data_IF_429776065109
#
_entry.id   IF_429776065109
#
_cell.length_a   1.000
_cell.length_b   1.000
_cell.length_c   1.000
_cell.angle_alpha   90.00
_cell.angle_beta   90.00
_cell.angle_gamma   90.00
#
_symmetry.space_group_name_H-M   'P 1'
#
loop_
_entity.id
_entity.type
_entity.pdbx_description
1 polymer ?
#
# COMPACT_ATOMS: atom_id res chain seq x y z
N UNK A 1 26.05 25.69 5.82
CA UNK A 1 26.76 24.50 6.84
C UNK A 1 27.58 24.02 5.73
N UNK A 2 29.02 23.49 5.68
CA UNK A 2 29.46 22.47 4.36
C UNK A 2 29.31 21.24 5.27
N UNK A 3 28.71 20.49 4.05
CA UNK A 3 28.48 19.18 3.89
C UNK A 3 29.24 18.33 5.07
N UNK A 4 30.62 18.88 5.56
CA UNK A 4 31.38 17.98 6.39
C UNK A 4 31.47 18.27 7.88
N UNK A 5 30.30 18.74 8.36
CA UNK A 5 29.91 18.62 9.60
C UNK A 5 29.15 17.76 10.22
N UNK A 6 27.73 17.69 9.00
CA UNK A 6 26.36 16.99 9.10
C UNK A 6 27.27 15.05 9.19
N UNK A 7 27.97 15.21 8.21
CA UNK A 7 28.80 13.80 8.15
C UNK A 7 29.73 12.89 9.31
N UNK A 8 30.35 13.97 10.10
CA UNK A 8 31.25 13.50 10.97
C UNK A 8 29.75 13.57 12.22
N UNK A 9 28.77 14.82 12.44
CA UNK A 9 27.86 14.23 13.56
C UNK A 9 27.00 13.28 13.51
N UNK A 10 26.76 12.63 11.99
CA UNK A 10 25.50 11.75 12.23
C UNK A 10 25.59 10.16 11.20
N UNK A 11 26.86 10.39 10.69
CA UNK A 11 27.54 9.42 9.87
C UNK A 11 26.89 9.16 8.88
N UNK A 12 28.33 9.25 7.73
CA UNK A 12 27.97 8.60 6.13
C UNK A 12 27.18 7.74 5.65
N UNK A 13 26.82 6.48 6.75
CA UNK A 13 25.88 5.41 6.38
C UNK A 13 24.28 6.37 6.91
N UNK A 14 24.31 7.25 7.29
CA UNK A 14 22.85 8.00 7.81
C UNK A 14 22.45 8.53 5.88
N UNK A 15 23.54 9.45 5.43
CA UNK A 15 23.82 9.98 4.62
C UNK A 15 22.95 9.32 3.48
N UNK A 16 23.94 8.05 3.48
CA UNK A 16 23.69 7.19 2.02
C UNK A 16 22.21 7.09 2.23
N UNK A 17 22.14 6.21 3.59
CA UNK A 17 20.35 5.57 3.71
C UNK A 17 19.35 7.05 3.42
N UNK A 18 19.51 8.04 3.83
CA UNK A 18 18.66 9.22 3.42
C UNK A 18 18.51 9.68 2.20
N UNK A 19 19.73 9.13 1.41
CA UNK A 19 19.94 9.53 -0.33
C UNK A 19 18.99 8.75 -0.91
N UNK A 20 18.64 7.35 -0.56
CA UNK A 20 17.83 6.08 -0.63
C UNK A 20 16.28 6.91 -0.88
N UNK A 21 15.96 7.33 0.17
CA UNK A 21 14.33 7.47 0.40
C UNK A 21 13.75 8.66 -0.15
N UNK A 22 14.66 9.84 0.29
CA UNK A 22 14.46 11.49 0.06
C UNK A 22 15.77 11.86 -1.37
N UNK A 23 16.29 11.83 -2.26
CA UNK A 23 16.66 11.88 -2.66
C UNK A 23 17.36 13.36 -3.67
N UNK A 24 16.39 14.16 -3.20
CA UNK A 24 16.24 15.66 -3.45
C UNK A 24 16.35 16.41 -1.87
N UNK A 25 15.95 15.83 -1.54
CA UNK A 25 15.35 16.76 0.54
C UNK A 25 15.92 16.48 1.17
N UNK A 26 16.77 15.18 1.28
CA UNK A 26 17.52 14.41 3.07
C UNK A 26 18.30 15.45 3.44
N UNK A 27 19.45 16.26 2.25
CA UNK A 27 20.35 16.87 2.62
C UNK A 27 20.08 17.66 3.77
N UNK A 28 19.29 18.82 2.83
CA UNK A 28 18.57 19.68 3.57
C UNK A 28 17.69 20.18 4.43
N UNK A 29 17.04 18.77 4.90
CA UNK A 29 16.02 18.37 5.70
C UNK A 29 16.93 17.92 6.89
N UNK A 30 17.90 17.09 6.86
CA UNK A 30 19.05 17.30 7.77
C UNK A 30 19.79 18.28 8.46
N UNK A 31 20.50 19.17 7.60
CA UNK A 31 20.48 20.41 7.99
C UNK A 31 19.69 21.37 8.67
N UNK A 32 18.72 21.47 8.04
CA UNK A 32 17.45 21.81 8.62
C UNK A 32 17.11 21.88 10.67
N UNK A 33 17.27 20.34 10.63
CA UNK A 33 16.78 19.79 12.10
C UNK A 33 17.80 19.98 13.19
N UNK A 34 19.32 19.85 12.15
CA UNK A 34 20.24 20.13 12.99
C UNK A 34 20.63 21.66 13.14
N UNK A 35 20.02 22.40 12.41
CA UNK A 35 20.13 24.06 13.39
C UNK A 35 19.34 24.35 13.96
N UNK A 36 18.05 23.33 14.40
CA UNK A 36 17.07 23.34 15.07
C UNK A 36 17.08 22.51 16.42
N UNK A 37 17.40 21.15 16.22
CA UNK A 37 17.44 20.75 17.51
C UNK A 37 18.38 19.27 17.09
N UNK A 38 20.11 19.43 17.28
CA UNK A 38 20.53 18.12 17.13
C UNK A 38 19.89 17.01 17.78
N UNK A 39 19.76 17.14 19.21
CA UNK A 39 19.16 16.29 19.73
C UNK A 39 18.03 14.76 19.16
N UNK A 40 17.30 15.67 18.72
CA UNK A 40 15.52 15.30 17.99
C UNK A 40 16.45 15.01 16.52
N UNK A 41 17.37 15.62 16.18
CA UNK A 41 17.82 14.76 14.65
C UNK A 41 18.48 13.84 14.81
N UNK A 42 19.20 13.44 15.82
CA UNK A 42 20.09 12.21 16.02
C UNK A 42 19.22 11.13 16.11
N UNK A 43 17.93 11.70 17.05
CA UNK A 43 16.65 10.28 17.36
C UNK A 43 15.94 10.39 15.91
N UNK A 44 15.42 11.34 15.33
CA UNK A 44 14.87 10.63 13.58
C UNK A 44 15.75 10.54 12.63
N UNK A 45 17.37 10.27 12.56
CA UNK A 45 18.36 9.74 11.79
C UNK A 45 18.32 7.94 12.82
N UNK A 46 18.47 8.10 13.49
CA UNK A 46 18.72 6.90 14.46
C UNK A 46 17.37 5.66 14.05
N UNK A 47 16.32 6.59 14.89
CA UNK A 47 14.88 6.00 14.50
C UNK A 47 14.87 5.37 12.60
N UNK A 48 14.35 6.39 11.86
CA UNK A 48 14.09 6.78 10.68
C UNK A 48 14.50 6.19 9.69
N UNK A 49 15.82 6.76 9.78
CA UNK A 49 16.56 6.47 8.35
C UNK A 49 17.68 5.03 8.60
N UNK A 50 18.24 5.13 10.27
CA UNK A 50 19.32 4.38 10.17
C UNK A 50 18.67 2.76 10.65
N UNK A 51 17.34 3.07 11.33
CA UNK A 51 16.66 1.74 11.86
C UNK A 51 15.87 1.28 10.99
N UNK A 52 14.79 2.22 10.38
CA UNK A 52 13.41 1.61 10.42
C UNK A 52 13.75 1.24 8.55
N UNK A 53 14.37 1.96 7.56
CA UNK A 53 14.35 1.94 6.18
C UNK A 53 15.52 1.21 5.78
N UNK A 54 16.18 0.13 6.97
CA UNK A 54 17.16 -0.74 6.18
C UNK A 54 16.51 -2.15 6.87
N UNK A 55 15.53 -2.48 6.99
CA UNK A 55 15.19 -3.32 7.78
C UNK A 55 14.70 -4.19 6.38
N UNK A 56 15.28 -5.68 6.15
CA UNK A 56 15.50 -6.15 5.04
C UNK A 56 13.73 -7.43 4.66
N UNK A 57 12.77 -7.23 5.49
CA UNK A 57 11.60 -7.90 4.96
C UNK A 57 10.94 -7.47 4.10
N UNK A 58 10.81 -6.10 3.79
CA UNK A 58 10.68 -5.29 2.80
C UNK A 58 11.16 -4.72 2.50
N UNK A 59 11.59 -5.24 0.41
CA UNK A 59 12.36 -4.56 -0.41
C UNK A 59 12.15 -3.16 -1.00
N UNK A 60 13.06 -2.42 -1.12
CA UNK A 60 13.44 -1.21 -1.66
C UNK A 60 12.20 -0.70 -2.56
N UNK A 61 12.01 -1.67 -3.39
CA UNK A 61 10.86 -1.61 -4.56
C UNK A 61 9.67 -0.87 -3.86
N UNK A 62 9.35 -2.17 -3.06
CA UNK A 62 7.60 -2.75 -2.24
C UNK A 62 7.46 -1.22 -1.27
N UNK A 63 8.91 -0.98 -0.38
CA UNK A 63 8.90 0.30 0.44
C UNK A 63 8.61 1.10 -0.04
N UNK A 64 8.84 1.55 -1.30
CA UNK A 64 8.77 2.66 -1.79
C UNK A 64 6.95 3.06 -2.58
N UNK A 65 6.63 2.21 -2.63
CA UNK A 65 5.27 2.12 -3.60
C UNK A 65 4.18 2.19 -2.63
N UNK A 66 4.52 1.45 -1.01
CA UNK A 66 3.56 1.78 0.40
C UNK A 66 3.74 3.13 0.32
N UNK A 67 4.90 4.00 0.29
CA UNK A 67 5.29 5.20 0.90
C UNK A 67 4.37 6.06 -0.19
N UNK A 68 4.23 5.57 -1.71
CA UNK A 68 3.38 6.83 -2.68
C UNK A 68 2.29 6.43 -2.11
N UNK A 69 1.51 5.33 -2.00
CA UNK A 69 0.20 5.46 -1.82
C UNK A 69 -0.44 6.06 -0.41
N UNK A 70 0.41 5.76 0.55
CA UNK A 70 0.10 6.50 2.11
C UNK A 70 0.33 7.77 1.71
N UNK A 71 1.47 8.29 1.40
CA UNK A 71 1.48 9.91 0.90
C UNK A 71 0.57 10.93 -0.35
N UNK A 72 0.16 9.51 -0.97
CA UNK A 72 -1.05 10.27 -2.04
C UNK A 72 -2.51 10.57 -0.79
N UNK A 73 -2.76 9.35 0.16
CA UNK A 73 -4.05 9.15 0.76
C UNK A 73 -3.72 10.13 1.95
N UNK A 74 -2.52 10.77 2.27
CA UNK A 74 -2.45 11.64 3.44
C UNK A 74 -1.95 13.03 3.00
N UNK A 75 -2.83 12.85 1.26
CA UNK A 75 -2.13 15.11 0.52
C UNK A 75 -0.99 15.41 0.79
N UNK A 76 0.12 13.99 1.37
CA UNK A 76 1.50 14.53 1.47
C UNK A 76 2.52 14.99 0.37
N UNK A 77 1.72 16.29 -0.65
CA UNK A 77 2.30 16.04 -2.07
C UNK A 77 3.70 16.21 -1.81
N UNK A 78 4.44 17.08 -0.68
CA UNK A 78 6.04 17.21 -1.38
C UNK A 78 6.71 16.18 -0.59
N UNK A 79 6.50 15.32 0.31
CA UNK A 79 6.77 14.07 0.37
C UNK A 79 6.67 12.96 -0.81
N UNK A 80 5.47 13.19 -1.42
CA UNK A 80 4.82 11.94 -2.24
C UNK A 80 6.02 12.75 -3.87
N UNK A 81 6.21 13.92 -3.78
CA UNK A 81 7.33 13.68 -4.86
C UNK A 81 8.07 13.19 -4.78
N UNK A 82 9.14 13.50 -3.12
CA UNK A 82 10.46 13.06 -3.55
C UNK A 82 10.32 11.07 -2.97
N UNK A 83 9.37 10.89 -3.01
CA UNK A 83 9.49 9.15 -3.25
C UNK A 83 9.22 8.71 -4.34
N UNK A 84 8.58 9.63 -5.64
CA UNK A 84 8.26 9.30 -6.50
C UNK A 84 9.85 9.33 -7.32
N UNK A 85 10.59 10.35 -7.25
CA UNK A 85 11.75 10.81 -7.07
C UNK A 85 12.72 9.57 -6.73
N UNK A 86 12.59 9.07 -5.51
CA UNK A 86 13.50 8.01 -4.93
C UNK A 86 12.84 6.60 -5.54
N UNK A 87 11.85 6.61 -6.09
CA UNK A 87 11.29 5.27 -6.91
C UNK A 87 11.88 4.96 -7.74
N UNK A 88 11.65 6.47 -8.76
CA UNK A 88 12.29 6.24 -10.34
C UNK A 88 13.84 6.40 -9.66
N UNK A 89 14.74 6.34 -9.18
CA UNK A 89 16.05 5.91 -8.72
C UNK A 89 16.34 4.41 -8.54
N UNK A 90 15.70 4.36 -7.95
CA UNK A 90 15.49 2.50 -7.52
C UNK A 90 14.81 2.20 -8.46
N UNK A 91 14.56 2.56 -9.93
CA UNK A 91 14.22 1.48 -10.86
C UNK A 91 13.13 0.94 -10.88
N UNK A 92 12.22 1.83 -9.70
CA UNK A 92 10.56 0.91 -10.17
C UNK A 92 10.21 1.56 -11.39
N UNK A 93 9.39 0.62 -11.81
CA UNK A 93 8.82 1.16 -13.29
C UNK A 93 7.77 2.69 -13.09
N UNK A 94 7.98 3.09 -13.86
CA UNK A 94 6.86 4.64 -13.76
C UNK A 94 5.70 4.22 -13.58
N UNK A 95 5.08 2.69 -14.66
CA UNK A 95 3.76 2.76 -14.73
C UNK A 95 3.44 1.89 -13.69
N UNK A 96 4.30 1.36 -12.33
CA UNK A 96 3.95 1.20 -11.38
C UNK A 96 3.70 2.14 -10.01
N UNK A 97 4.74 3.50 -10.40
CA UNK A 97 4.52 3.90 -9.34
C UNK A 97 2.86 5.20 -9.81
N UNK A 98 2.61 5.37 -10.92
CA UNK A 98 0.92 5.38 -11.46
C UNK A 98 0.10 4.56 -10.71
N UNK A 99 -0.04 3.56 -11.30
CA UNK A 99 -1.03 2.41 -11.02
C UNK A 99 -0.94 2.19 -9.34
N UNK A 100 -0.01 2.86 -8.51
CA UNK A 100 -0.51 2.67 -7.04
C UNK A 100 -0.80 4.32 -6.94
N UNK A 101 -0.63 5.15 -7.46
CA UNK A 101 -1.28 6.11 -7.15
C UNK A 101 -3.10 6.32 -7.53
N UNK A 102 -3.19 5.75 -8.78
CA UNK A 102 -4.14 5.75 -9.48
C UNK A 102 -5.26 4.37 -8.61
N UNK A 103 -5.21 3.58 -8.17
CA UNK A 103 -5.33 2.53 -7.05
C UNK A 103 -6.07 3.75 -5.97
N UNK A 104 -5.63 4.18 -5.10
CA UNK A 104 -6.05 5.30 -3.97
C UNK A 104 -7.37 5.81 -4.70
N UNK A 105 -7.41 6.36 -5.79
CA UNK A 105 -8.98 6.28 -5.69
C UNK A 105 -10.17 5.84 -5.39
N UNK A 106 -9.97 4.43 -5.10
CA UNK A 106 -10.69 3.12 -4.46
C UNK A 106 -11.13 3.62 -3.19
N UNK A 107 -10.23 4.29 -2.69
CA UNK A 107 -10.38 4.80 -0.90
C UNK A 107 -10.13 6.68 -0.96
N UNK A 108 -9.65 7.21 -1.17
CA UNK A 108 -9.64 8.35 -1.24
C UNK A 108 -10.38 9.21 -1.96
N UNK A 109 -10.99 8.73 -3.12
CA UNK A 109 -11.92 9.02 -4.07
C UNK A 109 -10.72 10.12 -5.24
N UNK A 110 -11.80 10.48 -6.37
CA UNK A 110 -10.78 11.56 -6.92
C UNK A 110 -10.50 12.69 -6.25
N UNK A 111 -10.71 13.23 -5.05
CA UNK A 111 -9.65 14.71 -4.79
C UNK A 111 -8.42 14.71 -4.05
N UNK A 112 -8.75 13.04 -3.94
CA UNK A 112 -7.31 12.77 -2.98
C UNK A 112 -5.87 12.55 -4.15
N UNK A 113 -6.76 12.14 -5.04
CA UNK A 113 -5.92 11.24 -6.48
C UNK A 113 -5.59 12.38 -7.38
N UNK A 114 -6.04 13.81 -7.69
CA UNK A 114 -6.06 14.40 -8.95
C UNK A 114 -4.95 14.98 -8.82
N UNK A 115 -4.62 16.01 -7.15
CA UNK A 115 -3.40 16.53 -7.24
C UNK A 115 -2.21 15.63 -7.31
N UNK A 116 -2.22 14.30 -6.71
CA UNK A 116 -1.07 13.31 -7.28
C UNK A 116 -1.01 13.07 -8.72
N UNK A 117 -1.67 12.95 -9.21
CA UNK A 117 -1.58 12.68 -10.79
C UNK A 117 -0.88 14.06 -11.48
N UNK A 118 -1.30 15.31 -11.13
CA UNK A 118 -0.43 16.75 -11.40
C UNK A 118 0.88 16.29 -11.04
N UNK A 119 1.16 16.02 -10.03
CA UNK A 119 2.59 15.91 -9.28
C UNK A 119 3.37 14.80 -10.33
N UNK A 120 2.97 13.69 -10.48
CA UNK A 120 3.46 12.50 -11.37
C UNK A 120 3.44 13.24 -12.51
N UNK A 121 2.23 13.72 -13.39
CA UNK A 121 2.44 14.45 -14.51
C UNK A 121 3.42 15.09 -14.78
N UNK A 122 4.01 15.85 -14.07
CA UNK A 122 5.20 17.14 -13.77
C UNK A 122 5.97 16.59 -14.18
N UNK A 123 6.25 15.64 -12.66
CA UNK A 123 7.49 14.71 -13.19
C UNK A 123 7.76 13.86 -14.19
N UNK A 124 6.93 13.40 -14.87
CA UNK A 124 6.96 12.23 -15.77
C UNK A 124 7.17 13.30 -17.11
N UNK A 125 6.46 14.15 -17.18
CA UNK A 125 6.98 15.19 -18.34
C UNK A 125 8.67 15.62 -18.06
N UNK A 126 8.69 16.16 -16.76
CA UNK A 126 10.50 16.55 -16.85
C UNK A 126 11.63 15.58 -16.68
N UNK A 127 11.37 14.22 -16.38
CA UNK A 127 11.74 12.93 -16.55
C UNK A 127 11.94 12.26 -17.86
N UNK A 128 10.90 12.68 -18.72
CA UNK A 128 10.97 12.32 -20.18
C UNK A 128 10.40 10.43 -20.36
N UNK A 129 9.35 10.21 -19.09
CA UNK A 129 9.13 9.49 -18.85
C UNK A 129 7.58 8.91 -19.76
N UNK A 130 6.77 9.97 -20.60
CA UNK A 130 6.06 9.84 -21.15
C UNK A 130 5.63 8.74 -21.91
N UNK A 131 6.82 8.46 -23.19
CA UNK A 131 6.89 7.63 -24.26
C UNK A 131 6.96 5.85 -23.40
N UNK A 132 7.84 5.59 -22.05
CA UNK A 132 7.43 4.87 -21.86
C UNK A 132 6.12 4.31 -20.95
N UNK A 133 5.42 5.42 -20.53
CA UNK A 133 4.27 5.19 -20.31
C UNK A 133 3.12 4.64 -21.47
N UNK A 134 3.30 5.32 -21.95
CA UNK A 134 2.71 5.04 -23.17
C UNK A 134 2.75 3.50 -23.83
N UNK A 135 3.70 3.01 -23.86
CA UNK A 135 4.71 1.72 -24.36
C UNK A 135 3.77 0.81 -23.21
N UNK A 136 3.56 1.36 -22.51
CA UNK A 136 3.37 0.38 -20.97
C UNK A 136 1.74 0.34 -20.74
N UNK A 137 0.99 1.12 -22.02
CA UNK A 137 -0.59 1.46 -21.46
C UNK A 137 -1.45 -0.23 -21.56
N UNK A 138 -2.39 -0.21 -20.63
CA UNK A 138 -3.22 -1.63 -21.08
C UNK A 138 -4.26 -0.59 -22.58
N UNK A 139 -4.95 -2.21 -22.59
CA UNK A 139 -6.33 -1.75 -23.54
C UNK A 139 -7.30 -0.90 -23.13
N UNK A 140 -8.03 -0.22 -23.96
CA UNK A 140 -9.26 0.46 -23.23
C UNK A 140 -10.12 -0.45 -22.46
N UNK A 141 -10.38 -1.77 -22.77
CA UNK A 141 -10.97 -2.74 -21.83
C UNK A 141 -10.42 -3.10 -20.66
N UNK A 142 -9.26 -2.31 -20.21
CA UNK A 142 -8.79 -2.49 -18.70
C UNK A 142 -7.78 -3.80 -18.79
N UNK A 143 -7.98 -5.36 -19.73
CA UNK A 143 -7.70 -6.42 -19.44
C UNK A 143 -6.56 -7.17 -19.89
N UNK A 144 -5.57 -7.28 -18.98
CA UNK A 144 -3.96 -7.66 -19.27
C UNK A 144 -3.98 -9.27 -20.26
N UNK A 145 -5.30 -9.48 -20.27
CA UNK A 145 -5.84 -11.05 -21.09
C UNK A 145 -4.81 -12.20 -20.78
N UNK A 146 -3.76 -12.06 -20.15
CA UNK A 146 -3.43 -12.60 -19.01
C UNK A 146 -4.06 -14.11 -18.27
N UNK A 147 -4.83 -13.20 -17.39
CA UNK A 147 -6.10 -13.70 -16.41
C UNK A 147 -6.72 -15.09 -16.93
N UNK A 148 -7.18 -16.01 -16.23
CA UNK A 148 -7.70 -17.12 -16.65
C UNK A 148 -9.01 -17.27 -15.45
N UNK A 149 -10.01 -17.37 -16.05
CA UNK A 149 -11.16 -17.98 -14.98
C UNK A 149 -10.71 -19.16 -14.19
N UNK A 150 -10.40 -20.06 -14.90
CA UNK A 150 -9.84 -21.55 -14.19
C UNK A 150 -8.83 -21.73 -13.68
N UNK A 151 -8.01 -20.98 -13.84
CA UNK A 151 -6.96 -20.38 -13.49
C UNK A 151 -7.11 -20.14 -11.98
N UNK A 152 -7.60 -18.73 -11.56
CA UNK A 152 -8.11 -18.48 -10.78
C UNK A 152 -9.12 -18.76 -9.95
N UNK A 153 -10.36 -19.60 -10.60
CA UNK A 153 -11.23 -20.16 -9.84
C UNK A 153 -10.09 -21.49 -8.93
N UNK A 154 -9.44 -22.55 -9.44
CA UNK A 154 -8.89 -23.02 -8.74
C UNK A 154 -7.93 -22.80 -7.50
N UNK A 155 -8.07 -21.52 -7.54
CA UNK A 155 -7.26 -20.57 -5.92
C UNK A 155 -8.29 -20.35 -5.07
N UNK A 156 -9.28 -19.95 -5.31
CA UNK A 156 -10.82 -19.61 -4.39
C UNK A 156 -11.06 -20.62 -3.65
N UNK A 157 -11.34 -20.18 -2.16
CA UNK A 157 -11.87 -21.25 -0.87
C UNK A 157 -12.73 -21.80 -1.34
N UNK A 158 -12.61 -23.06 -0.99
CA UNK A 158 -14.20 -23.56 -1.35
C UNK A 158 -15.33 -23.53 -0.54
N UNK A 159 -15.31 -22.80 0.77
CA UNK A 159 -16.83 -22.20 1.03
C UNK A 159 -17.37 -20.75 0.22
N UNK A 160 -16.33 -20.15 -0.48
CA UNK A 160 -16.64 -19.30 -1.09
C UNK A 160 -17.68 -19.87 -2.67
N UNK A 161 -16.95 -20.57 -3.15
CA UNK A 161 -17.44 -21.25 -3.94
C UNK A 161 -19.06 -22.07 -4.13
N UNK A 162 -19.27 -22.75 -2.67
CA UNK A 162 -20.36 -23.20 -2.09
C UNK A 162 -21.47 -22.41 -1.86
N UNK A 163 -21.04 -20.90 -1.28
CA UNK A 163 -22.09 -19.76 -1.31
C UNK A 163 -23.14 -19.48 -2.24
N UNK A 164 -24.51 -20.25 -2.03
CA UNK A 164 -25.69 -19.65 -3.47
C UNK A 164 -25.31 -18.55 -3.81
N UNK A 165 -25.09 -17.68 -3.41
CA UNK A 165 -24.65 -15.95 -4.41
C UNK A 165 -23.53 -15.96 -5.32
N UNK A 166 -22.96 -16.78 -4.83
CA UNK A 166 -21.96 -16.77 -5.71
C UNK A 166 -21.69 -16.93 -7.15
N UNK A 167 -22.30 -17.87 -7.56
CA UNK A 167 -22.97 -18.11 -9.14
C UNK A 167 -24.14 -16.78 -9.52
N UNK A 168 -25.12 -16.33 -9.06
CA UNK A 168 -25.69 -15.37 -9.53
C UNK A 168 -24.99 -14.42 -9.48
N UNK A 169 -24.23 -14.02 -8.74
CA UNK A 169 -23.46 -12.32 -8.70
C UNK A 169 -22.24 -12.62 -9.83
N UNK A 170 -21.96 -13.93 -10.23
CA UNK A 170 -20.56 -14.12 -11.24
C UNK A 170 -21.90 -14.01 -12.52
N UNK A 171 -22.82 -14.70 -12.59
CA UNK A 171 -23.42 -14.41 -13.97
C UNK A 171 -23.84 -12.66 -14.27
N UNK A 172 -24.34 -12.16 -13.24
CA UNK A 172 -24.64 -10.55 -12.90
C UNK A 172 -23.36 -9.58 -13.54
N UNK A 173 -22.04 -9.99 -12.74
CA UNK A 173 -21.49 -9.07 -13.12
C UNK A 173 -19.95 -9.04 -13.67
N UNK A 174 -19.93 -10.30 -14.17
CA UNK A 174 -19.08 -10.95 -14.33
C UNK A 174 -17.88 -11.56 -13.68
N UNK A 175 -17.22 -12.84 -14.46
CA UNK A 175 -16.46 -13.58 -13.58
C UNK A 175 -15.22 -12.62 -12.95
N UNK A 176 -14.99 -11.85 -14.25
CA UNK A 176 -13.98 -11.41 -13.93
C UNK A 176 -13.80 -10.18 -12.64
N UNK A 177 -14.83 -9.38 -12.48
CA UNK A 177 -14.91 -8.64 -11.28
C UNK A 177 -15.15 -9.73 -10.07
N UNK A 178 -15.91 -10.78 -10.21
CA UNK A 178 -16.43 -10.66 -8.99
C UNK A 178 -15.36 -12.04 -8.40
N UNK A 179 -14.67 -12.41 -9.29
CA UNK A 179 -13.60 -13.23 -9.59
C UNK A 179 -12.30 -12.80 -8.47
N UNK A 180 -11.87 -11.48 -9.15
CA UNK A 180 -10.64 -11.10 -8.19
C UNK A 180 -11.06 -10.63 -7.12
N UNK A 181 -12.62 -10.30 -7.33
CA UNK A 181 -13.25 -9.89 -5.44
C UNK A 181 -12.71 -11.42 -4.10
N UNK A 182 -13.01 -12.40 -4.77
CA UNK A 182 -12.83 -13.52 -4.38
C UNK A 182 -11.38 -14.12 -4.04
N UNK A 183 -10.45 -13.82 -4.96
CA UNK A 183 -8.80 -13.52 -4.49
C UNK A 183 -8.23 -12.84 -3.52
N UNK A 184 -8.74 -11.35 -3.79
CA UNK A 184 -8.28 -10.29 -2.93
C UNK A 184 -8.78 -10.29 -1.22
N UNK A 185 -10.12 -10.46 -1.26
CA UNK A 185 -10.82 -10.65 -0.16
C UNK A 185 -11.95 -11.27 0.10
N UNK A 186 -11.92 -12.93 -0.06
CA UNK A 186 -12.89 -14.06 -0.09
C UNK A 186 -14.20 -13.62 1.34
N UNK A 187 -15.19 -14.18 0.94
CA UNK A 187 -16.50 -14.13 2.03
C UNK A 187 -16.60 -12.31 2.25
N UNK A 188 -15.81 -11.89 2.00
CA UNK A 188 -16.20 -9.96 2.44
C UNK A 188 -16.85 -9.73 1.29
N UNK A 189 -15.92 -9.91 0.03
CA UNK A 189 -16.63 -9.46 -1.30
C UNK A 189 -17.91 -10.06 -1.77
N UNK A 190 -18.31 -11.18 -1.42
CA UNK A 190 -19.85 -11.62 -1.44
C UNK A 190 -20.75 -11.01 -0.63
N UNK A 191 -20.29 -10.88 0.39
CA UNK A 191 -21.39 -10.17 1.45
C UNK A 191 -21.52 -8.76 1.27
N UNK A 192 -20.52 -7.98 0.82
CA UNK A 192 -20.43 -6.50 0.47
C UNK A 192 -21.25 -6.59 -0.97
N UNK A 193 -21.08 -7.28 -1.97
CA UNK A 193 -21.96 -7.28 -2.53
C UNK A 193 -22.95 -7.57 -3.01
N UNK A 194 -23.50 -8.43 -2.80
CA UNK A 194 -24.76 -9.04 -2.20
C UNK A 194 -25.63 -7.84 -1.80
N UNK A 195 -25.04 -7.41 -0.83
CA UNK A 195 -25.64 -6.53 0.01
C UNK A 195 -25.81 -4.89 -0.88
N UNK A 196 -25.02 -4.42 -1.33
CA UNK A 196 -24.90 -3.20 -2.69
C UNK A 196 -25.91 -3.54 -3.47
N UNK A 197 -26.01 -5.18 -4.22
CA UNK A 197 -26.75 -4.97 -4.71
C UNK A 197 -27.98 -5.47 -4.66
N UNK A 198 -28.48 -5.51 -3.72
CA UNK A 198 -29.54 -6.03 -2.77
C UNK A 198 -30.00 -4.05 -2.73
N UNK A 199 -29.43 -3.49 -2.20
CA UNK A 199 -29.49 -1.80 -2.15
C UNK A 199 -29.82 -1.11 -3.09
N UNK A 200 -29.07 -1.56 -4.48
CA UNK A 200 -28.92 -0.65 -5.41
C UNK A 200 -27.67 -1.46 -6.60
N UNK A 201 -28.86 -2.22 -7.36
CA UNK A 201 -27.97 -2.91 -7.96
C UNK A 201 -27.84 -2.19 -9.26
N UNK A 202 -27.53 -1.04 -9.65
CA UNK A 202 -26.74 -0.60 -10.54
C UNK A 202 -25.52 0.07 -10.05
N UNK A 203 -25.95 0.85 -9.03
CA UNK A 203 -24.61 1.18 -8.18
C UNK A 203 -23.68 -0.29 -7.99
N UNK A 204 -24.34 -0.82 -7.19
CA UNK A 204 -23.30 -2.39 -7.28
C UNK A 204 -22.76 -2.90 -8.84
N UNK A 205 -23.43 -2.73 -9.62
CA UNK A 205 -22.84 -3.07 -10.94
C UNK A 205 -21.41 -2.16 -11.02
N UNK A 206 -21.39 -0.96 -11.23
CA UNK A 206 -20.62 0.22 -11.06
C UNK A 206 -19.32 -0.13 -10.28
N UNK A 207 -19.40 0.07 -8.76
CA UNK A 207 -18.64 -0.30 -8.18
C UNK A 207 -18.04 -1.64 -8.37
N UNK A 208 -18.57 -2.51 -8.65
CA UNK A 208 -17.61 -3.88 -8.80
C UNK A 208 -16.88 -4.11 -9.97
N UNK A 209 -17.53 -3.55 -11.26
CA UNK A 209 -16.73 -3.12 -12.43
C UNK A 209 -15.60 -2.06 -12.11
N UNK A 210 -16.13 -0.57 -11.36
CA UNK A 210 -14.39 -0.18 -11.77
C UNK A 210 -13.84 -0.77 -10.65
N UNK A 211 -13.76 -1.28 -9.39
CA UNK A 211 -13.03 -1.44 -8.58
C UNK A 211 -11.88 -2.84 -8.70
N UNK A 212 -12.95 -4.01 -8.95
CA UNK A 212 -12.13 -5.06 -9.03
C UNK A 212 -12.25 -5.49 -10.77
N UNK A 213 -13.48 -5.52 -11.33
CA UNK A 213 -13.00 -5.62 -12.66
C UNK A 213 -12.23 -4.95 -13.57
N UNK A 214 -11.81 -3.87 -12.59
CA UNK A 214 -11.13 -2.30 -13.53
C UNK A 214 -9.77 -2.64 -12.32
N UNK A 215 -9.66 -2.03 -12.15
CA UNK A 215 -8.58 -1.44 -11.04
C UNK A 215 -7.92 -2.56 -10.27
N UNK A 216 -8.47 -3.46 -9.89
CA UNK A 216 -7.63 -4.79 -9.21
C UNK A 216 -7.50 -5.82 -10.34
N UNK A 217 -8.00 -5.39 -11.19
CA UNK A 217 -7.89 -6.64 -12.78
C UNK A 217 -6.70 -6.20 -13.52
N UNK A 218 -6.13 -5.05 -13.60
CA UNK A 218 -5.03 -4.22 -14.25
C UNK A 218 -3.70 -5.38 -13.88
N UNK A 219 -3.29 -5.76 -13.35
CA UNK A 219 -1.85 -6.38 -13.41
C UNK A 219 -0.77 -5.75 -14.04
N UNK A 220 -1.12 -4.79 -13.63
CA UNK A 220 0.34 -3.94 -13.39
C UNK A 220 1.27 -4.24 -12.49
N UNK A 221 0.99 -4.29 -11.07
CA UNK A 221 1.54 -4.68 -9.82
C UNK A 221 0.50 -6.07 -9.36
N UNK A 222 1.61 -6.84 -9.01
CA UNK A 222 1.41 -8.25 -8.32
C UNK A 222 0.36 -8.19 -7.67
N UNK A 223 -0.73 -8.93 -6.87
CA UNK A 223 -1.50 -9.02 -5.97
C UNK A 223 -1.23 -8.55 -4.60
N UNK A 224 -0.09 -9.32 -4.02
CA UNK A 224 0.78 -9.59 -2.76
C UNK A 224 1.01 -7.91 -2.73
N UNK A 225 1.89 -7.44 -4.21
CA UNK A 225 2.40 -5.61 -3.69
C UNK A 225 1.12 -4.78 -3.91
N UNK A 226 0.13 -5.32 -4.25
CA UNK A 226 -1.29 -3.99 -4.20
C UNK A 226 -2.12 -4.44 -2.92
N UNK A 227 -2.38 -5.57 -2.51
CA UNK A 227 -2.53 -5.58 -0.91
C UNK A 227 -1.74 -4.99 -0.17
N UNK A 228 -0.43 -5.59 -0.01
CA UNK A 228 0.93 -4.39 1.08
C UNK A 228 0.64 -3.27 0.89
N UNK A 229 0.37 -2.32 -0.68
CA UNK A 229 0.26 -0.85 -0.58
C UNK A 229 -1.39 -0.68 -0.19
N UNK A 230 -2.57 -1.37 -0.61
CA UNK A 230 -3.59 -0.69 0.33
C UNK A 230 -3.73 -0.97 1.65
N UNK A 231 -3.21 -1.69 2.33
CA UNK A 231 -2.32 -1.75 3.65
C UNK A 231 -1.97 -0.18 3.99
N UNK A 232 -0.78 -0.31 3.81
CA UNK A 232 -0.46 1.22 3.64
C UNK A 232 -1.65 2.44 3.09
N UNK A 233 -2.41 2.17 2.11
CA UNK A 233 -3.79 3.33 2.24
C UNK A 233 -4.72 3.53 3.43
N UNK A 234 -4.55 2.55 3.80
CA UNK A 234 -5.83 2.31 4.56
C UNK A 234 -5.32 3.35 5.94
N UNK A 235 -4.00 3.08 6.50
CA UNK A 235 -3.46 3.14 7.59
C UNK A 235 -2.93 4.56 7.58
N UNK A 236 -2.87 4.55 6.30
CA UNK A 236 -2.74 6.52 6.04
C UNK A 236 -3.50 7.09 6.81
N UNK A 237 -4.88 6.65 6.51
CA UNK A 237 -6.08 7.50 7.20
C UNK A 237 -7.25 6.69 7.94
N UNK A 238 -6.61 6.31 9.17
CA UNK A 238 -7.02 5.58 9.84
C UNK A 238 -8.29 4.75 9.35
N UNK A 239 -8.75 3.98 8.65
CA UNK A 239 -9.51 2.97 8.26
C UNK A 239 -8.93 1.64 8.74
N UNK A 240 -9.44 1.28 9.52
CA UNK A 240 -9.22 -0.14 10.12
C UNK A 240 -9.76 -1.47 9.13
N UNK A 241 -11.42 -1.29 9.22
CA UNK A 241 -12.08 -2.33 8.81
C UNK A 241 -11.85 -3.01 7.50
N UNK A 242 -11.19 -2.28 6.60
CA UNK A 242 -10.51 -2.34 4.96
C UNK A 242 -9.50 -2.84 5.72
N UNK A 243 -8.65 -2.19 6.15
CA UNK A 243 -6.94 -2.64 6.58
C UNK A 243 -6.88 -4.29 7.39
N UNK A 244 -7.61 -4.29 7.94
CA UNK A 244 -8.19 -5.86 8.86
C UNK A 244 -8.12 -6.82 7.38
N UNK A 245 -9.19 -6.87 6.30
CA UNK A 245 -9.68 -7.12 5.28
C UNK A 245 -7.97 -7.26 4.06
N UNK A 246 -7.79 -6.51 3.96
CA UNK A 246 -6.11 -6.24 3.23
C UNK A 246 -4.87 -7.24 3.82
N UNK A 247 -4.84 -7.16 5.57
CA UNK A 247 -3.84 -7.83 5.97
C UNK A 247 -4.14 -9.42 5.55
N UNK A 248 -5.38 -9.93 5.67
CA UNK A 248 -5.66 -11.33 5.53
C UNK A 248 -5.23 -11.62 4.09
N UNK A 249 -6.15 -10.36 2.87
CA UNK A 249 -6.00 -10.84 1.80
C UNK A 249 -4.33 -10.97 1.61
N UNK A 250 -3.42 -10.59 1.89
CA UNK A 250 -2.13 -10.05 1.93
C UNK A 250 -1.40 -11.56 2.16
N UNK A 251 -2.23 -12.19 3.37
CA UNK A 251 -1.94 -13.13 4.00
C UNK A 251 -1.60 -14.55 2.73
N UNK A 252 -2.66 -14.22 2.49
CA UNK A 252 -3.41 -15.45 0.87
C UNK A 252 -2.37 -15.15 -0.11
N UNK A 253 -2.21 -13.96 -0.14
CA UNK A 253 -1.47 -14.30 -1.60
C UNK A 253 -0.01 -13.80 -1.95
N UNK A 254 0.35 -14.66 -0.31
CA UNK A 254 1.78 -14.74 -0.29
C UNK A 254 2.68 -14.11 0.34
N UNK A 255 2.07 -12.93 0.95
CA UNK A 255 2.60 -12.02 1.71
C UNK A 255 2.66 -12.32 3.04
N UNK A 256 4.12 -12.43 3.58
CA UNK A 256 4.72 -12.94 4.83
C UNK A 256 4.01 -12.29 6.12
N UNK A 257 4.30 -12.27 7.28
CA UNK A 257 4.15 -11.59 8.69
C UNK A 257 4.54 -10.35 8.58
N UNK A 258 5.96 -10.78 8.04
CA UNK A 258 7.27 -9.91 8.28
C UNK A 258 6.89 -8.85 7.17
N UNK A 259 6.55 -9.07 6.25
CA UNK A 259 6.19 -7.56 5.12
C UNK A 259 5.14 -6.48 5.50
N UNK A 260 4.23 -7.47 6.12
CA UNK A 260 2.65 -6.64 6.94
C UNK A 260 2.78 -5.84 7.98
N UNK A 261 4.17 -6.47 8.65
CA UNK A 261 4.49 -5.93 10.09
C UNK A 261 5.52 -4.31 9.41
N UNK A 262 6.57 -4.55 8.56
CA UNK A 262 7.32 -3.67 7.45
C UNK A 262 6.04 -2.07 7.49
N UNK A 263 5.09 -2.71 6.90
CA UNK A 263 3.82 -1.97 6.40
C UNK A 263 3.81 -1.52 7.86
N UNK A 264 2.95 -1.82 9.00
CA UNK A 264 2.47 -1.14 10.03
C UNK A 264 3.70 -0.34 10.37
N UNK A 265 5.08 -0.54 10.56
CA UNK A 265 5.96 0.09 11.11
C UNK A 265 6.28 1.20 10.72
N UNK A 266 6.34 1.20 8.92
CA UNK A 266 6.53 2.26 8.33
C UNK A 266 5.51 3.76 8.51
N UNK A 267 4.15 2.97 8.90
CA UNK A 267 2.96 4.21 9.22
C UNK A 267 3.39 5.20 10.33
N UNK A 268 4.11 4.76 11.45
CA UNK A 268 5.14 4.69 12.54
C UNK A 268 5.46 6.42 12.26
N UNK A 269 6.53 5.98 11.02
CA UNK A 269 7.40 7.33 10.83
C UNK A 269 6.52 8.00 10.36
N UNK A 270 5.46 7.90 9.69
CA UNK A 270 5.01 8.72 8.79
C UNK A 270 3.92 9.47 8.81
N UNK A 271 3.41 8.41 10.03
CA UNK A 271 1.37 8.98 10.70
C UNK A 271 1.52 8.48 12.30
N UNK A 272 2.66 8.42 12.78
CA UNK A 272 2.65 8.42 13.88
C UNK A 272 2.58 7.19 14.68
N UNK A 273 2.66 6.93 16.18
CA UNK A 273 2.84 5.75 17.13
C UNK A 273 1.33 5.21 16.98
N UNK A 274 0.16 6.08 17.63
CA UNK A 274 -0.91 5.84 17.88
C UNK A 274 -1.41 4.93 16.73
N UNK A 275 -1.99 5.66 15.61
CA UNK A 275 -2.57 4.54 14.09
C UNK A 275 -1.28 3.06 13.85
N UNK A 276 -0.68 2.86 14.16
CA UNK A 276 0.62 2.36 14.04
C UNK A 276 0.09 0.70 15.14
N UNK A 277 0.08 1.32 16.54
CA UNK A 277 -0.32 0.49 17.52
C UNK A 277 -1.26 -0.11 17.41
N UNK A 278 -2.53 0.76 16.64
CA UNK A 278 -4.41 0.32 16.90
C UNK A 278 -3.57 -0.79 15.62
N UNK A 279 -3.46 -0.64 14.24
CA UNK A 279 -3.04 -1.77 13.87
C UNK A 279 -2.61 -2.73 14.21
N UNK A 280 -1.19 -2.59 14.93
CA UNK A 280 -0.76 -3.84 15.01
C UNK A 280 -1.43 -4.98 16.19
N UNK A 281 -2.46 -3.99 17.06
CA UNK A 281 -3.31 -4.97 17.73
C UNK A 281 -4.19 -5.89 16.80
N UNK A 282 -4.76 -4.98 15.61
CA UNK A 282 -5.89 -5.61 14.70
C UNK A 282 -4.82 -7.23 13.87
N UNK A 283 -3.34 -6.62 13.79
CA UNK A 283 -2.69 -7.48 12.64
C UNK A 283 -2.47 -8.86 13.83
N UNK A 284 -2.01 -8.95 15.31
CA UNK A 284 -1.43 -9.64 16.09
C UNK A 284 -3.10 -10.59 16.35
N UNK A 285 -4.50 -10.09 16.32
CA UNK A 285 -5.74 -10.66 16.48
C UNK A 285 -5.99 -11.21 15.10
N UNK A 286 -5.76 -11.19 14.32
CA UNK A 286 -5.20 -11.94 12.62
C UNK A 286 -4.66 -13.30 12.88
N UNK A 287 -3.39 -12.91 13.41
CA UNK A 287 -2.23 -14.16 13.71
C UNK A 287 -2.74 -14.89 14.79
N UNK A 288 -3.52 -14.44 15.69
CA UNK A 288 -4.25 -15.28 16.57
C UNK A 288 -4.88 -16.21 16.06
N UNK A 289 -6.00 -15.70 15.90
CA UNK A 289 -7.25 -16.18 15.15
C UNK A 289 -6.43 -16.99 14.10
N UNK A 290 -5.95 -17.33 12.89
CA UNK A 290 -4.38 -17.89 12.00
C UNK A 290 -3.92 -19.05 12.70
N UNK A 291 -3.76 -19.09 13.91
CA UNK A 291 -2.32 -19.62 15.02
C UNK A 291 -1.19 -19.47 14.31
N UNK A 292 -0.50 -18.49 14.33
CA UNK A 292 0.71 -18.01 13.43
C UNK A 292 1.21 -17.08 14.41
N UNK A 293 0.53 -16.65 15.69
CA UNK A 293 1.68 -15.94 16.39
C UNK A 293 2.92 -16.05 16.75
N UNK A 294 3.77 -17.51 15.84
CA UNK A 294 5.07 -18.16 16.26
C UNK A 294 5.82 -17.03 15.17
N UNK A 295 5.08 -16.64 14.40
CA UNK A 295 6.14 -16.23 13.02
C UNK A 295 6.29 -14.40 13.19
N UNK A 296 5.41 -14.51 14.28
CA UNK A 296 5.60 -12.48 14.49
C UNK A 296 6.87 -12.56 16.32
N UNK A 297 6.92 -13.63 16.70
CA UNK A 297 7.85 -13.75 17.96
C UNK A 297 6.53 -13.68 19.26
N UNK A 298 5.29 -14.41 19.00
CA UNK A 298 4.43 -14.89 20.13
C UNK A 298 3.88 -13.48 21.07
N UNK A 299 3.93 -12.42 20.62
CA UNK A 299 3.20 -11.60 21.53
C UNK A 299 2.27 -11.81 21.90
N UNK A 300 2.26 -11.15 23.26
CA UNK A 300 0.83 -11.13 23.88
C UNK A 300 -0.85 -10.40 23.16
N UNK A 301 -1.62 -11.24 23.52
CA UNK A 301 -2.81 -10.10 23.16
C UNK A 301 -3.00 -9.13 24.14
N UNK A 302 -3.18 -7.56 24.01
CA UNK A 302 -3.42 -7.23 24.73
C UNK A 302 -5.11 -7.12 24.74
N UNK A 303 -4.78 -6.71 26.25
CA UNK A 303 -6.30 -6.76 26.81
C UNK A 303 -6.33 -5.12 27.64
N UNK A 304 -7.71 -4.96 26.92
CA UNK A 304 -7.85 -3.58 27.08
C UNK A 304 -7.71 -2.76 28.52
N UNK A 305 -6.60 -2.02 28.54
CA UNK A 305 -6.20 -1.31 29.70
C UNK A 305 -6.54 -0.20 30.52
N UNK A 306 -8.04 0.17 29.79
CA UNK A 306 -8.77 1.60 29.45
C UNK A 306 -10.12 1.08 29.89
N UNK A 307 -10.48 0.28 30.94
CA UNK A 307 -12.23 0.40 31.63
C UNK A 307 -11.95 1.37 32.43
N UNK A 308 -11.91 2.70 32.28
CA UNK A 308 -12.29 3.25 33.66
C UNK A 308 -13.85 4.02 33.41
#
# INVERSE_FOLDING_TARGET
MPETDLSSKYGTDALQAGRVIQPRTFERRLAQRDSLDQHYTKLWVDFAIKGLSRRPALDTRTRLLVLIGQYTMARSHAALEDTIHAALEAKVAPREILEIILQCTVYGGHTVVEPAIESFDRIARAEGLLEALRASELPLDGNDRKRSYDAERATWHPDDLADPRCEPLMKKHGWLAVGRGLTLRPRHHLNILAWLDAIDSEFAGLWVKFCYGGMYARGIVDDKTRLLCMIGDCLAVGEETQARGHMRGALRNGASPREILEVIFQTCVNFGMPPMLKALEVFVEIMAAEKRLAEIGNPPLRVETFHK
#
